data_IF_395706231022
#
_entry.id   IF_395706231022
#
_cell.length_a   1.000
_cell.length_b   1.000
_cell.length_c   1.000
_cell.angle_alpha   90.00
_cell.angle_beta   90.00
_cell.angle_gamma   90.00
#
_symmetry.space_group_name_H-M   'P 1'
#
loop_
_entity.id
_entity.type
_entity.pdbx_description
1 polymer ?
#
# COMPACT_ATOMS: atom_id res chain seq x y z
N UNK A 1 -13.47 -8.98 -0.31
CA UNK A 1 -12.28 -8.32 -1.10
C UNK A 1 -12.79 -7.74 -2.43
N UNK A 2 -13.13 -6.90 -2.61
CA UNK A 2 -14.46 -6.61 -3.52
C UNK A 2 -14.04 -6.08 -4.59
N UNK A 3 -12.58 -5.55 -4.55
CA UNK A 3 -11.89 -4.31 -5.62
C UNK A 3 -10.35 -5.16 -6.21
N UNK A 4 -10.05 -5.99 -5.80
CA UNK A 4 -8.39 -6.19 -6.32
C UNK A 4 -8.64 -7.59 -6.07
N UNK A 5 -8.89 -8.50 -7.37
CA UNK A 5 -8.96 -10.01 -7.33
C UNK A 5 -7.23 -10.72 -7.23
N UNK A 6 -6.74 -9.82 -8.20
CA UNK A 6 -5.27 -10.66 -8.46
C UNK A 6 -3.86 -10.02 -7.58
N UNK A 7 -4.02 -9.07 -7.52
CA UNK A 7 -2.73 -8.01 -6.80
C UNK A 7 -3.38 -6.90 -5.86
N UNK A 8 -3.07 -6.27 -4.41
CA UNK A 8 -3.53 -5.21 -3.94
C UNK A 8 -2.12 -5.02 -2.95
N UNK A 9 -2.36 -3.94 -2.55
CA UNK A 9 -1.53 -3.39 -1.61
C UNK A 9 -1.99 -2.35 -0.39
N UNK A 10 -1.66 -3.43 0.75
CA UNK A 10 -2.12 -2.52 2.01
C UNK A 10 -1.17 -1.39 2.14
N UNK A 11 -1.61 0.29 2.20
CA UNK A 11 -0.78 0.89 3.10
C UNK A 11 -1.08 1.87 4.45
N UNK A 12 -0.60 1.31 5.23
CA UNK A 12 -0.73 2.12 6.27
C UNK A 12 0.50 3.66 6.50
N UNK A 13 -0.34 4.40 6.74
CA UNK A 13 0.21 5.77 6.95
C UNK A 13 1.12 6.12 8.54
N UNK A 14 0.40 5.23 9.34
CA UNK A 14 1.10 5.99 10.90
C UNK A 14 0.10 5.96 11.38
N UNK A 15 -1.31 5.40 11.19
CA UNK A 15 -2.55 4.83 11.95
C UNK A 15 -3.11 3.48 11.94
N UNK A 16 -2.30 3.03 12.90
CA UNK A 16 -2.41 1.47 13.19
C UNK A 16 -3.52 0.56 13.34
N UNK A 17 -4.04 1.45 14.46
CA UNK A 17 -5.09 1.25 15.09
C UNK A 17 -6.00 1.47 14.56
N UNK A 18 -6.44 2.33 13.47
CA UNK A 18 -7.63 2.85 12.43
C UNK A 18 -8.03 2.47 11.88
N UNK A 19 -7.30 2.39 10.47
CA UNK A 19 -7.22 2.08 9.11
C UNK A 19 -5.77 1.36 8.31
N UNK A 20 -6.06 1.18 7.73
CA UNK A 20 -5.20 0.57 6.10
C UNK A 20 -5.68 0.57 5.35
N UNK A 21 -5.04 1.43 3.93
CA UNK A 21 -5.98 1.49 2.66
C UNK A 21 -5.41 -0.11 2.07
N UNK A 22 -6.38 -0.42 1.56
CA UNK A 22 -6.32 -1.29 0.52
C UNK A 22 -6.60 -0.79 -0.61
N UNK A 23 -5.61 -1.26 -1.50
CA UNK A 23 -5.85 -0.64 -2.86
C UNK A 23 -5.28 -1.34 -4.03
N UNK A 24 -6.14 -1.43 -5.24
CA UNK A 24 -5.29 -2.03 -6.49
C UNK A 24 -3.85 -1.45 -6.66
N UNK A 25 -2.91 -2.26 -7.40
CA UNK A 25 -1.82 -2.16 -7.64
C UNK A 25 -2.08 -0.84 -8.76
N UNK A 26 -2.71 -1.50 -10.07
CA UNK A 26 -2.79 -0.60 -11.01
C UNK A 26 -3.11 1.19 -9.96
N UNK A 27 -4.35 1.21 -9.25
CA UNK A 27 -4.28 2.58 -8.63
C UNK A 27 -3.44 2.66 -7.37
N UNK A 28 -2.34 2.27 -7.67
CA UNK A 28 -1.86 2.76 -6.29
C UNK A 28 -0.64 3.30 -7.46
N UNK A 29 -0.39 3.30 -8.49
CA UNK A 29 0.81 3.60 -9.29
C UNK A 29 0.79 5.02 -9.73
N UNK A 30 1.78 6.05 -9.13
CA UNK A 30 1.89 7.49 -9.39
C UNK A 30 1.43 8.10 -8.32
N UNK A 31 0.68 7.49 -7.01
CA UNK A 31 -0.15 8.30 -5.84
C UNK A 31 1.02 8.11 -4.92
N UNK A 32 0.88 9.32 -4.46
CA UNK A 32 2.42 9.83 -3.52
C UNK A 32 1.32 10.20 -1.71
N UNK A 33 1.70 9.72 -0.74
CA UNK A 33 0.92 9.88 0.31
C UNK A 33 2.20 10.52 1.45
N UNK A 34 1.17 10.95 2.14
CA UNK A 34 2.43 11.93 3.44
C UNK A 34 1.84 10.71 4.95
N UNK A 35 2.87 10.54 5.22
CA UNK A 35 2.62 9.30 6.84
C UNK A 35 2.23 10.66 7.87
N UNK A 36 1.58 10.09 8.73
CA UNK A 36 0.66 11.17 9.67
C UNK A 36 1.83 10.29 11.12
N UNK A 37 2.72 9.69 10.86
CA UNK A 37 3.78 9.33 12.27
C UNK A 37 5.25 9.16 11.06
N UNK A 38 6.25 8.38 11.99
CA UNK A 38 7.20 7.76 11.85
C UNK A 38 7.35 6.73 11.52
N UNK A 39 6.55 5.76 11.68
CA UNK A 39 6.28 4.47 10.96
C UNK A 39 5.11 4.47 9.97
N UNK A 40 5.47 4.02 9.20
CA UNK A 40 4.48 3.31 7.77
C UNK A 40 5.19 1.81 7.51
N UNK A 41 3.48 1.13 7.15
CA UNK A 41 4.16 -0.16 6.85
C UNK A 41 3.35 -0.40 5.82
N UNK A 42 3.48 -0.86 5.32
CA UNK A 42 2.89 -1.51 3.17
C UNK A 42 3.61 -2.94 3.57
N UNK A 43 2.18 -3.64 2.88
CA UNK A 43 1.56 -5.03 2.71
C UNK A 43 1.35 -5.19 1.23
N UNK A 44 1.87 -6.17 0.67
CA UNK A 44 1.48 -6.68 -0.75
C UNK A 44 0.58 -8.21 -0.52
N UNK A 45 -0.74 -8.22 -1.15
CA UNK A 45 -1.14 -8.98 -1.16
C UNK A 45 -1.25 -9.86 -3.11
N UNK A 46 -0.67 -10.91 -2.90
CA UNK A 46 -0.90 -11.33 -4.86
C UNK A 46 -1.27 -12.73 -4.86
N UNK A 47 -1.96 -12.99 -6.14
CA UNK A 47 -2.26 -14.47 -6.69
C UNK A 47 -0.96 -14.72 -7.54
N UNK A 48 -0.55 -16.29 -7.62
CA UNK A 48 0.25 -16.21 -8.73
C UNK A 48 1.59 -15.74 -8.87
N UNK A 49 2.21 -15.40 -7.80
CA UNK A 49 3.46 -15.10 -7.18
C UNK A 49 4.35 -14.13 -8.47
N UNK A 50 3.46 -13.09 -8.59
CA UNK A 50 3.73 -12.29 -9.43
C UNK A 50 3.73 -10.53 -9.12
N UNK A 51 4.16 -10.38 -7.40
CA UNK A 51 3.98 -9.42 -6.78
C UNK A 51 6.14 -8.43 -7.04
N UNK A 52 5.50 -7.48 -7.89
CA UNK A 52 6.69 -6.59 -8.29
C UNK A 52 5.86 -5.22 -8.13
N UNK A 53 6.85 -4.43 -6.86
CA UNK A 53 6.22 -2.97 -6.77
C UNK A 53 7.61 -2.56 -6.03
N UNK A 54 7.68 -1.36 -6.10
CA UNK A 54 9.32 -0.29 -6.02
C UNK A 54 8.10 0.67 -5.43
N UNK A 55 9.04 1.33 -4.15
CA UNK A 55 8.39 2.20 -4.01
C UNK A 55 9.92 3.77 -3.52
N UNK A 56 9.25 4.47 -3.56
CA UNK A 56 10.19 6.00 -3.52
C UNK A 56 9.43 6.78 -2.51
N UNK A 57 10.35 6.88 -0.86
CA UNK A 57 9.86 7.13 -0.37
C UNK A 57 10.85 8.49 0.51
N UNK A 58 10.26 9.79 0.90
CA UNK A 58 11.09 10.73 1.17
C UNK A 58 11.12 11.25 2.68
N UNK A 59 11.86 11.14 3.55
CA UNK A 59 11.70 11.80 4.95
C UNK A 59 11.90 13.66 5.00
N UNK A 60 10.61 14.05 5.40
CA UNK A 60 11.05 15.72 5.24
C UNK A 60 11.13 15.97 7.03
#
# INVERSE_FOLDING_TARGET
MEGCPWQAVEVNLGQFDLYGMIMCCQSAVGQIYNSLSNLVAIRGVVRYNQLTFSLDYRIV
#
